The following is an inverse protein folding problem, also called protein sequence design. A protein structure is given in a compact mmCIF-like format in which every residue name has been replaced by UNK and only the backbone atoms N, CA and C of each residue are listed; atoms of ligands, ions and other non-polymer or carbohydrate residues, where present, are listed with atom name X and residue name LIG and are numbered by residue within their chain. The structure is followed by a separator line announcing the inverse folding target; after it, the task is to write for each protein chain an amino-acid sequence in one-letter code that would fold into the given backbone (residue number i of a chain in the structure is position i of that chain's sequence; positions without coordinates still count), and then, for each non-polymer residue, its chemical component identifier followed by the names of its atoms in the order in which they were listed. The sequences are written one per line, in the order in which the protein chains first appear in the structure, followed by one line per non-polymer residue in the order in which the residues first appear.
data_IF_342155286977
#
_entry.id   IF_342155286977
#
_cell.length_a   1.000
_cell.length_b   1.000
_cell.length_c   1.000
_cell.angle_alpha   90.00
_cell.angle_beta   90.00
_cell.angle_gamma   90.00
#
_symmetry.space_group_name_H-M   'P 1'
#
loop_
_entity.id
_entity.type
_entity.pdbx_description
1 polymer ?
#
# COMPACT_ATOMS: atom_id res chain seq x y z
N UNK A 1 -14.87 6.36 -0.69
CA UNK A 1 -14.56 4.80 -0.99
C UNK A 1 -12.61 4.88 -0.86
N UNK A 2 -12.65 3.47 -0.51
CA UNK A 2 -10.75 3.18 -0.03
C UNK A 2 -10.27 2.79 -1.10
N UNK A 3 -8.87 3.97 -1.33
CA UNK A 3 -8.02 3.62 -2.59
C UNK A 3 -7.03 2.65 -1.81
N UNK A 4 -6.52 1.75 -2.42
CA UNK A 4 -5.22 1.11 -1.80
C UNK A 4 -3.76 1.24 -3.23
N UNK A 5 -2.80 1.64 -2.59
CA UNK A 5 -1.73 1.44 -3.08
C UNK A 5 -0.75 0.68 -2.38
N UNK A 6 -0.05 -0.62 -3.46
CA UNK A 6 0.84 -1.53 -2.68
C UNK A 6 2.38 -1.33 -3.86
N UNK A 7 3.30 -1.66 -3.79
CA UNK A 7 4.43 -1.74 -3.85
C UNK A 7 4.60 -3.31 -5.10
N UNK A 8 4.03 -4.21 -5.46
CA UNK A 8 4.18 -5.07 -5.79
C UNK A 8 3.11 -5.67 -6.68
N UNK A 9 2.94 -6.42 -7.60
CA UNK A 9 1.68 -7.10 -8.25
C UNK A 9 1.12 -7.90 -7.59
N UNK A 10 1.22 -9.01 -7.11
CA UNK A 10 0.68 -10.02 -5.96
C UNK A 10 -0.12 -9.07 -4.38
N UNK A 11 0.23 -8.16 -4.34
CA UNK A 11 -0.12 -7.55 -3.18
C UNK A 11 -1.27 -6.77 -4.13
N UNK A 12 -1.57 -6.06 -5.21
CA UNK A 12 -2.70 -5.69 -5.68
C UNK A 12 -3.95 -6.31 -5.82
N UNK A 13 -2.98 -7.93 -6.86
CA UNK A 13 -4.12 -8.89 -6.71
C UNK A 13 -4.98 -9.36 -5.84
N UNK A 14 -4.37 -9.56 -4.61
CA UNK A 14 -4.78 -9.57 -3.01
C UNK A 14 -5.98 -8.39 -2.83
N UNK A 15 -5.32 -7.03 -2.95
CA UNK A 15 -6.05 -6.01 -2.84
C UNK A 15 -7.65 -5.73 -3.61
N UNK A 16 -7.12 -5.87 -4.63
CA UNK A 16 -8.23 -5.85 -5.71
C UNK A 16 -9.81 -6.42 -5.48
N UNK A 17 -9.71 -7.19 -4.44
CA UNK A 17 -10.72 -8.11 -3.91
C UNK A 17 -11.37 -7.30 -3.17
N UNK A 18 -10.90 -6.46 -2.43
CA UNK A 18 -11.28 -5.75 -1.48
C UNK A 18 -11.67 -4.36 -1.56
N UNK A 19 -10.97 -4.09 -2.89
CA UNK A 19 -11.57 -2.27 -3.41
C UNK A 19 -11.28 -1.96 -5.16
N UNK A 20 -12.23 -1.69 -5.67
CA UNK A 20 -12.20 -1.38 -6.57
C UNK A 20 -10.94 -0.66 -7.46
N UNK A 21 -10.37 0.18 -6.61
CA UNK A 21 -9.35 1.39 -6.62
C UNK A 21 -8.13 0.95 -6.01
N UNK A 22 -7.46 0.35 -6.87
CA UNK A 22 -6.07 -0.02 -6.53
C UNK A 22 -5.22 0.33 -7.32
N UNK A 23 -4.11 0.40 -6.97
CA UNK A 23 -2.83 0.54 -7.93
C UNK A 23 -1.45 0.22 -7.52
N UNK A 24 -0.41 -0.50 -8.52
CA UNK A 24 1.03 -0.80 -8.13
C UNK A 24 2.04 0.21 -8.75
N UNK A 25 3.02 0.40 -7.37
CA UNK A 25 4.09 1.53 -7.85
C UNK A 25 5.12 0.57 -8.15
N UNK A 26 5.38 -0.30 -8.86
CA UNK A 26 6.75 -1.11 -8.75
C UNK A 26 7.75 -0.75 -8.10
N UNK A 27 7.50 -0.76 -6.71
CA UNK A 27 8.63 0.14 -5.27
C UNK A 27 9.22 1.38 -5.90
N UNK A 28 8.79 2.25 -7.13
CA UNK A 28 9.11 3.38 -6.98
C UNK A 28 8.27 4.62 -6.60
N UNK A 29 8.64 5.11 -5.54
CA UNK A 29 8.22 6.43 -4.91
C UNK A 29 7.79 7.17 -5.63
N UNK A 30 8.24 7.94 -6.83
CA UNK A 30 7.76 8.91 -7.53
C UNK A 30 6.26 8.05 -8.32
N UNK A 31 6.45 7.40 -8.47
CA UNK A 31 4.91 6.87 -9.32
C UNK A 31 3.81 6.65 -8.00
N UNK A 32 4.41 5.97 -6.29
CA UNK A 32 3.45 5.55 -5.66
C UNK A 32 3.07 6.86 -5.71
N UNK A 33 3.78 8.03 -5.50
CA UNK A 33 3.18 9.44 -5.41
C UNK A 33 1.99 9.80 -6.15
N UNK A 34 2.34 10.01 -7.75
CA UNK A 34 1.91 10.46 -8.82
C UNK A 34 0.05 9.12 -8.86
N UNK A 35 0.19 8.04 -8.64
CA UNK A 35 -0.71 7.03 -8.23
C UNK A 35 -1.69 6.88 -7.26
N UNK A 36 -1.11 7.77 -6.16
CA UNK A 36 -1.96 8.40 -5.04
C UNK A 36 -3.04 9.14 -5.44
N UNK A 37 -2.30 10.10 -5.84
CA UNK A 37 -3.35 11.35 -6.28
C UNK A 37 -4.04 11.19 -7.87
N UNK A 38 -3.77 9.91 -8.48
CA UNK A 38 -4.65 9.32 -8.84
C UNK A 38 -6.04 8.88 -8.78
N UNK A 39 -5.67 7.91 -7.59
CA UNK A 39 -6.93 7.49 -6.61
C UNK A 39 -7.64 8.03 -5.39
N UNK A 40 -7.24 9.20 -5.65
CA UNK A 40 -7.91 10.52 -4.93
C UNK A 40 -8.60 11.13 -5.87
N UNK A 41 -7.93 11.38 -7.52
CA UNK A 41 -8.69 12.13 -8.41
C UNK A 41 -10.33 11.04 -8.65
N UNK A 42 -10.00 9.65 -8.48
CA UNK A 42 -10.82 8.96 -8.53
C UNK A 42 -12.14 8.73 -7.50
N UNK A 43 -12.09 9.57 -6.88
CA UNK A 43 -12.67 9.19 -5.74
C UNK A 43 -12.46 8.49 -4.27
N UNK A 44 -11.45 8.81 -3.95
CA UNK A 44 -10.96 7.87 -2.88
C UNK A 44 -11.00 8.78 -1.88
N UNK A 45 -11.52 8.72 -0.50
CA UNK A 45 -11.82 9.44 -0.03
C UNK A 45 -10.59 8.81 1.13
N UNK A 46 -10.35 7.76 1.12
CA UNK A 46 -9.00 7.56 2.07
C UNK A 46 -8.13 6.60 1.45
N UNK A 47 -6.81 6.41 1.66
CA UNK A 47 -6.17 5.52 1.17
C UNK A 47 -5.38 4.52 2.07
N UNK A 48 -4.72 3.47 1.82
CA UNK A 48 -4.31 2.46 1.85
C UNK A 48 -2.90 1.95 1.66
N UNK A 49 -1.91 2.25 2.28
CA UNK A 49 -0.58 1.43 1.97
C UNK A 49 -0.36 -0.06 2.19
N UNK A 50 -0.65 -1.05 1.08
CA UNK A 50 -0.83 -2.26 1.76
C UNK A 50 0.42 -3.32 0.75
N UNK A 51 1.14 -3.73 1.75
CA UNK A 51 2.14 -4.64 0.91
C UNK A 51 3.17 -5.47 2.36
N UNK A 52 4.19 -6.13 1.66
CA UNK A 52 4.67 -6.53 2.47
C UNK A 52 6.11 -5.87 2.81
N UNK A 53 7.03 -5.50 3.83
CA UNK A 53 8.04 -5.05 4.41
C UNK A 53 9.25 -6.17 5.48
N UNK A 54 10.23 -5.74 5.71
CA UNK A 54 11.07 -6.17 5.94
C UNK A 54 11.22 -5.92 7.64
N UNK A 55 10.86 -6.67 8.31
CA UNK A 55 10.59 -6.70 10.02
C UNK A 55 12.31 -6.43 10.78
N UNK A 56 12.14 -5.18 11.06
CA UNK A 56 13.79 -5.04 11.73
C UNK A 56 13.64 -5.23 13.38
N UNK A 57 12.28 -5.25 13.93
CA UNK A 57 12.72 -5.68 15.75
C UNK A 57 12.62 -7.30 15.80
N UNK A 58 13.58 -7.45 16.76
CA UNK A 58 14.25 -9.44 16.60
C UNK A 58 13.36 -9.87 16.72
N UNK A 59 11.89 -9.49 17.34
CA UNK A 59 10.48 -10.56 18.15
C UNK A 59 9.55 -10.71 16.88
N UNK A 60 10.03 -9.95 15.78
CA UNK A 60 9.09 -9.77 14.50
C UNK A 60 9.23 -11.05 14.02
N UNK A 61 7.94 -11.90 13.63
CA UNK A 61 8.14 -13.22 12.96
C UNK A 61 7.71 -12.72 11.60
N UNK A 62 8.07 -13.72 11.08
CA UNK A 62 7.34 -13.91 9.61
C UNK A 62 6.18 -14.01 9.66
N UNK A 63 5.58 -13.18 8.39
CA UNK A 63 3.79 -13.28 8.74
C UNK A 63 2.95 -12.72 9.71
N UNK A 64 3.53 -11.73 10.28
CA UNK A 64 3.25 -10.56 11.65
C UNK A 64 2.27 -9.22 10.62
N UNK A 65 1.80 -9.64 10.99
CA UNK A 65 1.22 -7.62 10.62
C UNK A 65 1.53 -6.49 11.35
N UNK A 66 2.17 -5.58 10.35
CA UNK A 66 2.53 -4.39 11.09
C UNK A 66 1.60 -3.51 10.72
N UNK A 67 0.72 -2.89 11.43
CA UNK A 67 0.18 -1.15 11.74
C UNK A 67 0.51 -0.15 11.94
N UNK A 68 1.15 0.70 10.93
CA UNK A 68 2.22 1.67 11.05
C UNK A 68 1.33 2.78 11.70
N UNK A 69 1.88 3.38 12.78
CA UNK A 69 1.40 4.37 13.64
C UNK A 69 2.17 5.90 13.13
N UNK A 70 3.43 5.63 11.98
CA UNK A 70 4.00 6.75 11.87
C UNK A 70 4.86 6.39 10.60
N UNK A 71 5.38 7.45 9.58
CA UNK A 71 6.34 6.96 8.64
C UNK A 71 7.26 7.95 8.63
N UNK A 72 8.59 8.08 8.94
CA UNK A 72 9.98 8.92 8.80
C UNK A 72 10.92 8.35 7.45
N UNK A 73 11.28 9.50 7.14
CA UNK A 73 12.69 9.52 6.60
C UNK A 73 14.15 9.45 7.14
#
# INVERSE_FOLDING_TARGET
MLGILTGLAREAEIARRVSPLVACSASDPARAERLARDLAGQGATALLSFGIAGGLAPDLPTGALVIGTAVTT
#
